data_IF_976776344938
#
_entry.id   IF_976776344938
#
_cell.length_a   1.000
_cell.length_b   1.000
_cell.length_c   1.000
_cell.angle_alpha   90.00
_cell.angle_beta   90.00
_cell.angle_gamma   90.00
#
_symmetry.space_group_name_H-M   'P 1'
#
loop_
_entity.id
_entity.type
_entity.pdbx_description
1 polymer ?
#
# COMPACT_ATOMS: atom_id res chain seq x y z
N UNK A 1 12.00 -11.23 1.29
CA UNK A 1 11.08 -10.08 1.18
C UNK A 1 10.17 -10.55 -0.64
N UNK A 2 9.04 -10.34 -0.96
CA UNK A 2 8.37 -10.64 -2.14
C UNK A 2 7.92 -9.31 -2.63
N UNK A 3 8.36 -9.62 -4.04
CA UNK A 3 7.95 -8.52 -5.04
C UNK A 3 6.13 -9.09 -5.56
N UNK A 4 5.08 -8.42 -4.85
CA UNK A 4 3.31 -8.54 -4.77
C UNK A 4 3.33 -8.29 -6.81
N UNK A 5 2.53 -9.52 -7.27
CA UNK A 5 2.01 -9.10 -8.64
C UNK A 5 1.14 -7.89 -8.19
N UNK A 6 1.58 -6.30 -8.98
CA UNK A 6 0.31 -5.55 -8.94
C UNK A 6 -0.85 -5.64 -10.28
N UNK A 7 -1.85 -5.63 -9.68
CA UNK A 7 -3.22 -5.82 -10.66
C UNK A 7 -3.50 -4.85 -11.28
N UNK A 8 -3.95 -4.57 -12.19
CA UNK A 8 -3.95 -3.69 -13.98
C UNK A 8 -5.65 -3.31 -14.03
N UNK A 9 -5.74 -2.36 -14.55
CA UNK A 9 -6.94 -2.14 -14.72
C UNK A 9 -7.45 -2.76 -16.00
N UNK A 10 -8.19 -3.56 -16.54
CA UNK A 10 -9.91 -3.82 -15.83
C UNK A 10 -10.27 -4.15 -14.63
N UNK A 11 -8.85 -4.56 -13.81
CA UNK A 11 -9.46 -6.15 -12.90
C UNK A 11 -9.96 -5.57 -11.82
N UNK A 12 -11.68 -6.42 -11.69
CA UNK A 12 -12.63 -5.95 -11.04
C UNK A 12 -12.19 -6.29 -9.38
N UNK A 13 -10.93 -6.37 -8.78
CA UNK A 13 -10.44 -6.68 -7.93
C UNK A 13 -10.39 -5.29 -6.80
N UNK A 14 -9.76 -4.49 -8.09
CA UNK A 14 -9.23 -2.98 -8.15
C UNK A 14 -10.65 -2.51 -7.32
N UNK A 15 -11.94 -2.63 -7.75
CA UNK A 15 -13.10 -1.97 -7.23
C UNK A 15 -13.54 -2.13 -5.50
N UNK A 16 -12.99 -3.25 -5.25
CA UNK A 16 -13.42 -4.14 -3.84
C UNK A 16 -12.81 -2.85 -2.65
N UNK A 17 -13.64 -2.69 -1.72
CA UNK A 17 -13.34 -1.68 -0.63
C UNK A 17 -12.88 -2.64 0.41
N UNK A 18 -11.54 -2.13 1.12
CA UNK A 18 -10.57 -2.20 1.92
C UNK A 18 -11.41 -2.49 3.59
N UNK A 19 -10.97 -3.20 4.12
CA UNK A 19 -11.83 -3.32 5.36
C UNK A 19 -10.20 -2.43 6.28
N UNK A 20 -10.67 -2.32 7.76
CA UNK A 20 -10.07 -1.61 8.69
C UNK A 20 -8.71 -2.92 8.96
N UNK A 21 -7.53 -2.83 9.71
CA UNK A 21 -6.70 -3.18 10.21
C UNK A 21 -6.77 -3.27 11.59
N UNK A 22 -7.80 -4.36 12.34
CA UNK A 22 -7.94 -4.17 13.39
C UNK A 22 -6.39 -4.57 14.45
N UNK A 23 -5.12 -4.36 14.32
CA UNK A 23 -4.42 -4.56 14.72
C UNK A 23 -3.13 -4.66 13.90
N UNK A 24 -1.76 -4.35 14.37
CA UNK A 24 -0.71 -3.59 13.76
C UNK A 24 0.83 -4.83 13.98
N UNK A 25 0.29 -5.63 13.40
CA UNK A 25 0.84 -7.29 13.76
C UNK A 25 2.12 -7.78 12.84
N UNK A 26 2.85 -8.53 13.13
CA UNK A 26 3.84 -8.91 12.30
C UNK A 26 3.51 -9.57 10.61
N UNK A 27 1.83 -9.90 10.56
CA UNK A 27 1.94 -10.06 8.99
C UNK A 27 1.42 -8.71 8.31
N UNK A 28 0.81 -7.59 8.98
CA UNK A 28 0.76 -6.24 8.23
C UNK A 28 2.07 -5.65 8.23
N UNK A 29 3.36 -5.79 9.03
CA UNK A 29 4.11 -5.12 9.06
C UNK A 29 5.42 -5.79 7.98
N UNK A 30 5.20 -7.25 7.83
CA UNK A 30 5.57 -7.79 6.23
C UNK A 30 4.98 -7.51 5.37
N UNK A 31 3.48 -7.23 5.46
CA UNK A 31 3.02 -6.86 4.43
C UNK A 31 3.32 -5.25 3.84
N UNK A 32 3.76 -4.71 4.53
CA UNK A 32 4.24 -2.88 4.66
C UNK A 32 5.67 -3.22 3.28
N UNK A 33 7.01 -3.95 4.13
CA UNK A 33 7.84 -4.07 3.53
C UNK A 33 7.61 -4.85 2.38
N UNK A 34 6.71 -5.77 1.86
CA UNK A 34 6.52 -6.54 0.47
C UNK A 34 6.20 -5.43 -0.43
N UNK A 35 4.87 -4.62 -0.18
CA UNK A 35 4.35 -3.55 -0.50
C UNK A 35 5.05 -2.50 -1.02
N UNK A 36 6.66 -1.81 -0.01
CA UNK A 36 7.42 -0.91 -0.22
C UNK A 36 8.51 -1.62 -1.20
N UNK A 37 8.80 -2.54 -1.36
CA UNK A 37 9.81 -3.44 -2.15
C UNK A 37 9.02 -3.63 -3.55
N UNK A 38 7.67 -3.27 -3.93
CA UNK A 38 7.03 -3.99 -4.67
C UNK A 38 7.05 -2.32 -5.64
N UNK A 39 6.51 -1.04 -4.46
CA UNK A 39 6.76 0.18 -5.38
C UNK A 39 7.53 0.28 -6.00
N UNK A 40 9.05 0.26 -5.29
CA UNK A 40 10.28 0.54 -5.50
C UNK A 40 10.74 0.31 -6.86
N UNK A 41 10.48 -1.72 -7.07
CA UNK A 41 10.73 -2.55 -7.97
C UNK A 41 9.49 -1.73 -9.87
N UNK A 42 8.57 -1.10 -9.20
CA UNK A 42 7.53 -0.70 -10.41
C UNK A 42 7.99 0.57 -10.30
N UNK A 43 8.76 1.45 -10.56
CA UNK A 43 9.29 2.55 -10.11
C UNK A 43 8.24 3.80 -9.73
N UNK A 44 7.14 2.95 -8.97
CA UNK A 44 6.03 4.02 -8.05
C UNK A 44 6.65 5.00 -7.12
N UNK A 45 5.49 5.85 -6.74
CA UNK A 45 5.89 6.49 -5.64
C UNK A 45 4.90 6.22 -4.61
N UNK A 46 3.70 5.70 -4.73
CA UNK A 46 3.10 5.33 -3.85
C UNK A 46 1.97 3.87 -4.34
N UNK A 47 1.87 2.69 -3.70
CA UNK A 47 1.30 1.46 -3.55
C UNK A 47 0.28 1.65 -2.63
N UNK A 48 -1.09 1.26 -2.86
CA UNK A 48 -2.48 0.61 -2.17
C UNK A 48 -2.45 -0.86 -1.92
N UNK A 49 -2.65 -1.23 -1.04
CA UNK A 49 -2.92 -2.84 -0.25
C UNK A 49 -3.74 -3.72 -1.33
N UNK A 50 -4.82 -2.73 -1.62
CA UNK A 50 -5.97 -3.43 -2.81
C UNK A 50 -5.43 -3.71 -4.51
N UNK A 51 -4.24 -3.23 -4.72
CA UNK A 51 -3.30 -3.25 -5.82
C UNK A 51 -2.66 -4.50 -6.01
N UNK A 52 -2.57 -5.14 -4.68
CA UNK A 52 -1.78 -6.51 -4.60
C UNK A 52 -2.74 -7.02 -4.30
N UNK A 53 -3.85 -7.54 -4.36
CA UNK A 53 -4.76 -8.37 -3.95
C UNK A 53 -5.07 -8.58 -2.50
N UNK A 54 -4.91 -7.61 -1.78
CA UNK A 54 -4.88 -7.70 -0.05
C UNK A 54 -6.05 -6.40 0.12
N UNK A 55 -7.15 -7.06 0.99
CA UNK A 55 -8.35 -5.73 0.90
C UNK A 55 -7.99 -5.19 2.14
N UNK A 56 -7.24 -4.46 2.68
CA UNK A 56 -6.98 -3.93 3.84
C UNK A 56 -6.23 -2.52 3.79
N UNK A 57 -6.98 -1.56 5.12
CA UNK A 57 -6.47 0.27 4.76
C UNK A 57 -5.44 0.12 4.69
N UNK A 58 -3.86 -0.13 4.16
CA UNK A 58 -2.90 0.12 4.09
C UNK A 58 -1.99 0.65 2.47
N UNK A 59 -1.53 1.81 3.06
CA UNK A 59 -0.93 2.84 1.99
C UNK A 59 0.83 2.87 2.08
N UNK A 60 1.29 2.56 1.38
CA UNK A 60 3.19 3.25 1.10
C UNK A 60 2.82 4.14 0.03
N UNK A 61 3.58 5.41 1.13
CA UNK A 61 4.21 6.09 0.08
C UNK A 61 5.56 6.97 0.12
N UNK A 62 5.76 6.98 -0.81
CA UNK A 62 7.36 7.80 -0.71
C UNK A 62 7.71 8.83 -1.71
N UNK A 63 7.42 10.17 -1.87
CA UNK A 63 7.54 11.27 -2.90
C UNK A 63 9.26 11.68 -2.72
N UNK A 64 10.23 10.99 -1.83
CA UNK A 64 11.45 11.92 -1.79
C UNK A 64 11.86 11.19 -3.29
N UNK A 65 12.99 12.41 -3.62
CA UNK A 65 13.89 11.87 -5.09
C UNK A 65 14.77 10.65 -4.60
N UNK A 66 15.43 10.67 -3.31
CA UNK A 66 15.75 9.50 -2.71
C UNK A 66 15.69 8.48 -2.55
N UNK A 67 14.41 8.34 -2.28
CA UNK A 67 13.77 6.88 -2.07
C UNK A 67 14.33 6.48 -0.73
N UNK A 68 14.35 7.54 0.10
CA UNK A 68 14.55 7.37 1.86
C UNK A 68 13.53 8.12 2.77
N UNK A 69 12.26 8.62 2.23
CA UNK A 69 11.21 9.07 2.84
C UNK A 69 10.00 8.35 3.04
N UNK A 70 10.15 6.86 3.08
CA UNK A 70 8.95 6.25 3.43
C UNK A 70 7.97 6.67 4.52
N UNK A 71 6.42 6.68 3.66
CA UNK A 71 5.85 6.91 4.84
C UNK A 71 4.80 5.41 4.31
N UNK A 72 3.94 5.29 5.68
CA UNK A 72 3.20 4.38 6.00
C UNK A 72 1.85 5.01 6.68
N UNK A 73 0.50 4.31 5.71
CA UNK A 73 -0.44 4.83 6.30
C UNK A 73 -1.62 3.86 6.65
N UNK A 74 -1.91 3.59 7.75
CA UNK A 74 -3.01 2.79 8.19
C UNK A 74 -3.99 3.39 8.93
N UNK A 75 -5.52 2.74 8.35
CA UNK A 75 -6.68 3.19 8.39
C UNK A 75 -6.51 4.79 8.09
N UNK A 76 -5.72 5.14 7.30
CA UNK A 76 -5.99 6.89 7.45
C UNK A 76 -7.60 6.91 6.82
N UNK A 77 -7.60 8.31 7.36
CA UNK A 77 -8.68 9.39 7.35
C UNK A 77 -8.32 10.65 7.05
N UNK A 78 -9.31 11.18 6.03
CA UNK A 78 -8.99 12.58 5.70
C UNK A 78 -9.87 13.43 6.66
N UNK A 79 -9.58 14.21 7.24
CA UNK A 79 -10.47 15.17 8.61
C UNK A 79 -10.79 16.04 7.92
N UNK A 80 -9.97 16.82 7.63
CA UNK A 80 -10.64 18.55 6.60
C UNK A 80 -9.39 18.22 5.47
N UNK A 81 -10.23 19.06 4.37
CA UNK A 81 -9.82 19.13 2.82
C UNK A 81 -10.23 20.55 2.43
N UNK A 82 -9.02 21.43 1.87
CA UNK A 82 -9.13 22.92 1.59
C UNK A 82 -8.98 23.07 0.09
#
# INVERSE_FOLDING_TARGET
MALLPILRYPDPRLHKAAGRVGAVNDEIRRLINDMAETMYAAPGIGLAATQVDVYQQVIVIDISETRDRLNVFINPEILEAS
#
